data_IF_693991078974
#
_entry.id   IF_693991078974
#
_cell.length_a   1.000
_cell.length_b   1.000
_cell.length_c   1.000
_cell.angle_alpha   90.00
_cell.angle_beta   90.00
_cell.angle_gamma   90.00
#
_symmetry.space_group_name_H-M   'P 1'
#
loop_
_entity.id
_entity.type
_entity.pdbx_description
1 polymer ?
#
# COMPACT_ATOMS: atom_id res chain seq x y z
N UNK A 1 61.09 -61.21 19.51
CA UNK A 1 59.35 -61.96 18.54
C UNK A 1 58.41 -61.39 18.68
N UNK A 2 58.33 -59.96 18.30
CA UNK A 2 56.70 -59.43 17.35
C UNK A 2 56.89 -58.13 16.57
N UNK A 3 56.73 -58.18 15.72
CA UNK A 3 56.84 -56.75 15.00
C UNK A 3 55.52 -55.64 14.59
N UNK A 4 56.04 -55.10 14.11
CA UNK A 4 54.52 -53.98 13.35
C UNK A 4 53.55 -53.21 14.57
N UNK A 5 53.10 -52.17 14.81
CA UNK A 5 53.03 -51.35 13.34
C UNK A 5 52.59 -50.05 13.87
N UNK A 6 53.29 -49.05 12.73
CA UNK A 6 53.39 -47.44 13.08
C UNK A 6 51.44 -47.15 13.23
N UNK A 7 51.06 -46.06 13.75
CA UNK A 7 50.04 -44.67 13.22
C UNK A 7 50.41 -43.59 14.49
N UNK A 8 50.90 -42.62 13.39
CA UNK A 8 50.64 -41.25 14.07
C UNK A 8 49.65 -41.09 14.07
N UNK A 9 49.38 -40.31 14.80
CA UNK A 9 48.42 -39.19 15.20
C UNK A 9 48.27 -38.19 15.85
N UNK A 10 48.90 -37.18 15.18
CA UNK A 10 49.07 -35.91 15.43
C UNK A 10 47.82 -34.63 15.98
N UNK A 11 47.75 -34.00 16.70
CA UNK A 11 47.01 -32.55 17.69
C UNK A 11 45.89 -33.21 16.82
N UNK A 12 44.92 -31.73 17.48
CA UNK A 12 44.88 -30.41 17.74
C UNK A 12 44.23 -29.75 18.89
N UNK A 13 44.50 -29.32 19.28
CA UNK A 13 44.05 -27.89 20.64
C UNK A 13 42.64 -27.76 19.98
N UNK A 14 41.29 -27.96 20.60
CA UNK A 14 40.67 -27.18 20.02
C UNK A 14 40.22 -25.84 20.57
N UNK A 15 40.50 -25.03 19.31
CA UNK A 15 39.90 -23.69 19.14
C UNK A 15 38.06 -23.52 19.28
N UNK A 16 38.16 -23.00 19.98
CA UNK A 16 36.37 -22.97 19.92
C UNK A 16 36.34 -21.64 18.82
N UNK A 17 36.65 -21.94 17.79
CA UNK A 17 35.89 -20.64 16.75
C UNK A 17 34.55 -20.57 16.65
N UNK A 18 34.21 -19.46 18.21
CA UNK A 18 32.88 -18.67 18.11
C UNK A 18 32.67 -17.96 16.58
N UNK A 19 31.80 -18.46 15.51
CA UNK A 19 31.77 -17.49 14.28
C UNK A 19 30.85 -16.61 14.49
N UNK A 20 31.09 -15.43 15.04
CA UNK A 20 30.00 -14.10 14.92
C UNK A 20 30.08 -14.09 13.46
N UNK A 21 28.42 -14.84 12.48
CA UNK A 21 28.40 -14.29 12.09
C UNK A 21 27.58 -12.97 12.20
N UNK A 22 28.00 -12.00 11.94
CA UNK A 22 27.58 -10.60 11.87
C UNK A 22 26.48 -10.47 10.73
N UNK A 23 24.86 -10.55 11.56
CA UNK A 23 23.78 -10.52 10.60
C UNK A 23 24.01 -9.06 9.77
N UNK A 24 24.31 -9.00 8.78
CA UNK A 24 23.96 -8.17 7.84
C UNK A 24 22.36 -7.43 7.67
N UNK A 25 22.10 -6.64 8.34
CA UNK A 25 20.79 -6.30 8.44
C UNK A 25 20.86 -5.43 7.29
N UNK A 26 20.12 -6.25 6.21
CA UNK A 26 19.43 -5.55 4.89
C UNK A 26 18.16 -5.18 5.25
N UNK A 27 18.07 -3.62 5.29
CA UNK A 27 16.80 -2.72 4.98
C UNK A 27 15.49 -3.34 3.96
N UNK A 28 14.73 -3.72 4.48
CA UNK A 28 13.56 -4.85 4.14
C UNK A 28 12.46 -3.67 3.15
N UNK A 29 12.40 -4.63 2.17
CA UNK A 29 11.92 -3.60 0.78
C UNK A 29 10.30 -3.66 1.50
N UNK A 30 9.35 -2.66 1.37
CA UNK A 30 7.79 -2.73 1.91
C UNK A 30 6.86 -4.18 1.11
N UNK A 31 7.46 -4.84 -0.05
CA UNK A 31 7.12 -5.50 -0.44
C UNK A 31 7.56 -6.94 0.01
N UNK A 32 8.59 -7.17 0.69
CA UNK A 32 8.91 -8.41 1.45
C UNK A 32 8.39 -8.74 3.04
N UNK A 33 7.71 -7.71 2.99
CA UNK A 33 6.72 -7.92 4.31
C UNK A 33 5.90 -8.96 4.55
N UNK A 34 6.03 -9.89 5.60
CA UNK A 34 5.05 -11.22 5.86
C UNK A 34 3.79 -10.81 6.65
N UNK A 35 2.80 -11.46 5.65
CA UNK A 35 1.48 -10.43 6.35
C UNK A 35 0.81 -11.75 6.85
N UNK A 36 -0.31 -11.48 7.89
CA UNK A 36 -0.99 -10.49 8.69
C UNK A 36 0.16 -9.78 9.80
N UNK A 37 0.32 -8.85 9.32
CA UNK A 37 1.18 -7.84 10.87
C UNK A 37 0.12 -7.58 11.85
N UNK A 38 0.96 -8.75 12.88
CA UNK A 38 0.40 -8.71 14.05
C UNK A 38 0.71 -7.27 15.24
N UNK A 39 1.10 -6.50 14.84
CA UNK A 39 1.74 -4.99 15.31
C UNK A 39 1.06 -4.29 14.91
N UNK A 40 0.47 -4.39 13.79
CA UNK A 40 -0.23 -3.25 13.15
C UNK A 40 -2.02 -3.49 12.79
N UNK A 41 -2.21 -4.41 14.10
CA UNK A 41 -3.82 -5.03 14.48
C UNK A 41 -4.16 -5.76 13.32
N UNK A 42 -2.94 -6.44 12.54
CA UNK A 42 -3.22 -8.18 12.20
C UNK A 42 -3.70 -7.68 10.67
N UNK A 43 -3.20 -6.47 10.43
CA UNK A 43 -3.27 -5.86 8.92
C UNK A 43 -2.81 -7.26 8.00
N UNK A 44 -3.52 -7.68 6.85
CA UNK A 44 -3.01 -8.53 5.70
C UNK A 44 -2.97 -8.31 4.45
N UNK A 45 -2.66 -6.96 4.15
CA UNK A 45 -2.00 -6.41 3.20
C UNK A 45 -1.63 -5.25 3.42
N UNK A 46 -0.95 -4.55 2.73
CA UNK A 46 -0.01 -3.70 2.51
C UNK A 46 -1.00 -2.25 2.66
N UNK A 47 -2.16 -2.34 1.67
CA UNK A 47 -3.13 -1.61 2.02
C UNK A 47 -4.14 -1.46 3.69
N UNK A 48 -4.29 -2.28 4.16
CA UNK A 48 -4.73 -2.83 5.09
C UNK A 48 -3.76 -1.89 6.41
N UNK A 49 -2.76 -2.15 6.14
CA UNK A 49 -1.71 -1.82 7.13
C UNK A 49 -1.53 -0.07 6.53
N UNK A 50 -1.35 0.40 5.70
CA UNK A 50 -1.51 1.75 5.30
C UNK A 50 -3.01 2.07 6.03
N UNK A 51 -3.91 1.92 5.65
CA UNK A 51 -5.06 1.98 6.31
C UNK A 51 -4.82 2.43 8.08
N UNK A 52 -4.66 1.39 8.61
CA UNK A 52 -4.05 1.07 9.79
C UNK A 52 -3.16 2.55 10.20
N UNK A 53 -2.23 2.29 9.86
CA UNK A 53 -1.49 3.45 9.82
C UNK A 53 -2.02 5.24 9.51
N UNK A 54 -3.10 5.31 9.20
CA UNK A 54 -3.45 6.83 8.40
C UNK A 54 -4.33 6.75 9.73
N UNK A 55 -4.56 6.08 10.84
CA UNK A 55 -5.34 6.43 12.06
C UNK A 55 -4.44 6.67 12.86
N UNK A 56 -4.53 8.44 13.44
CA UNK A 56 -3.76 9.03 14.65
C UNK A 56 -3.40 8.04 15.58
N UNK A 57 -4.34 7.56 16.11
CA UNK A 57 -4.00 6.36 17.16
C UNK A 57 -3.15 5.20 17.40
N UNK A 58 -2.42 5.00 15.70
CA UNK A 58 -2.13 3.72 15.47
C UNK A 58 -0.71 4.24 14.68
N UNK A 59 -0.66 5.70 14.34
CA UNK A 59 0.61 6.38 13.88
C UNK A 59 2.08 5.82 14.60
N UNK A 60 2.08 5.77 16.26
CA UNK A 60 3.03 5.30 16.95
C UNK A 60 3.52 3.75 16.98
N UNK A 61 2.24 3.17 17.11
CA UNK A 61 2.66 1.90 16.79
C UNK A 61 3.29 1.58 15.16
N UNK A 62 3.04 2.32 14.25
CA UNK A 62 3.55 1.91 13.07
C UNK A 62 4.68 2.71 12.47
N UNK A 63 5.28 3.89 13.37
CA UNK A 63 6.64 4.16 13.57
C UNK A 63 7.78 2.95 13.79
N UNK A 64 7.23 2.92 15.05
CA UNK A 64 8.00 1.65 15.83
C UNK A 64 8.32 0.33 14.85
N UNK A 65 7.11 -0.07 14.17
CA UNK A 65 7.13 -0.97 13.64
C UNK A 65 7.81 -0.54 12.08
N UNK A 66 8.08 0.90 11.59
CA UNK A 66 9.20 0.87 10.34
C UNK A 66 10.48 1.28 11.15
N UNK A 67 10.81 1.58 12.01
CA UNK A 67 12.07 1.81 12.88
C UNK A 67 12.26 0.33 13.51
N UNK A 68 11.80 -0.92 13.95
CA UNK A 68 12.24 -2.27 14.28
C UNK A 68 12.41 -2.76 12.66
N UNK A 69 11.54 -2.44 11.88
CA UNK A 69 11.93 -3.21 10.34
C UNK A 69 12.93 -3.00 9.77
N UNK A 70 13.28 -1.62 9.97
CA UNK A 70 14.18 -0.93 8.88
C UNK A 70 13.39 -0.30 7.63
N UNK A 71 12.71 -0.07 7.77
CA UNK A 71 11.48 0.33 6.60
C UNK A 71 12.04 1.79 6.08
N UNK A 72 12.41 1.29 4.74
CA UNK A 72 13.80 2.77 4.29
C UNK A 72 12.50 3.95 4.41
N UNK A 73 13.03 5.10 4.82
CA UNK A 73 12.29 6.10 4.72
C UNK A 73 12.32 6.33 2.95
N UNK A 74 11.63 7.56 2.64
CA UNK A 74 11.04 7.64 1.33
C UNK A 74 12.32 8.65 0.75
N UNK A 75 12.85 8.29 -0.33
CA UNK A 75 13.80 9.41 -1.14
C UNK A 75 13.18 10.29 -1.78
N UNK A 76 14.08 11.20 -1.92
CA UNK A 76 14.00 12.25 -2.80
C UNK A 76 13.30 12.45 -3.98
N UNK A 77 12.98 11.43 -4.59
CA UNK A 77 12.81 10.78 -5.77
C UNK A 77 11.37 10.15 -5.29
N UNK A 78 10.87 9.47 -4.19
CA UNK A 78 9.93 9.32 -3.92
C UNK A 78 8.98 10.67 -3.24
N UNK A 79 9.71 11.04 -2.85
CA UNK A 79 9.16 12.67 -2.10
C UNK A 79 8.55 13.62 -3.49
N UNK A 80 9.12 13.67 -4.26
CA UNK A 80 9.25 14.83 -5.37
C UNK A 80 8.00 14.24 -6.27
N UNK A 81 8.04 12.74 -6.56
CA UNK A 81 6.80 11.91 -7.43
C UNK A 81 5.44 12.03 -6.09
N UNK A 82 5.27 11.80 -4.71
CA UNK A 82 4.54 12.21 -3.84
C UNK A 82 3.67 13.86 -4.36
N UNK A 83 4.43 14.79 -4.05
CA UNK A 83 4.25 16.03 -4.29
C UNK A 83 3.76 16.18 -5.38
N UNK A 84 4.10 15.77 -6.99
CA UNK A 84 3.68 16.07 -8.15
C UNK A 84 2.28 15.40 -7.96
N UNK A 85 2.13 14.14 -7.39
CA UNK A 85 0.61 13.89 -7.58
C UNK A 85 0.35 14.04 -6.55
N UNK A 86 0.09 14.85 -5.40
CA UNK A 86 -0.19 15.23 -4.42
C UNK A 86 -0.81 17.03 -4.48
N UNK A 87 -0.08 17.56 -5.54
CA UNK A 87 -0.20 18.63 -5.32
C UNK A 87 -1.83 20.10 -5.76
N UNK A 88 -2.53 18.89 -6.54
CA UNK A 88 -3.43 19.67 -7.36
C UNK A 88 -4.68 18.80 -6.47
N UNK A 89 -4.38 17.75 -5.36
CA UNK A 89 -5.81 17.61 -4.81
C UNK A 89 -5.71 18.10 -3.30
N UNK A 90 -4.13 17.91 -2.88
CA UNK A 90 -4.17 18.43 -1.84
C UNK A 90 -3.79 20.20 -1.69
N UNK A 91 -3.45 20.45 -2.19
CA UNK A 91 -3.01 22.02 -2.26
C UNK A 91 -1.73 22.39 -1.94
N UNK A 92 -0.90 21.62 -1.95
CA UNK A 92 0.67 21.82 -0.76
C UNK A 92 1.34 21.77 -2.09
N UNK A 93 2.70 22.04 -2.03
CA UNK A 93 3.96 22.34 -3.20
C UNK A 93 5.16 21.85 -2.54
N UNK A 94 5.43 21.14 -1.53
CA UNK A 94 6.65 20.26 -1.28
C UNK A 94 6.40 18.91 -0.44
N UNK A 95 6.99 18.40 0.08
CA UNK A 95 6.80 17.28 1.05
C UNK A 95 6.47 17.86 2.29
N UNK A 96 6.95 18.79 2.98
CA UNK A 96 6.78 19.26 4.26
C UNK A 96 5.86 19.94 4.18
N UNK A 97 5.16 20.42 3.26
CA UNK A 97 3.78 21.50 3.17
C UNK A 97 2.55 20.33 2.91
N UNK A 98 3.08 19.48 2.21
CA UNK A 98 2.23 18.07 2.67
C UNK A 98 1.74 17.60 3.97
N UNK A 99 3.22 17.41 4.39
CA UNK A 99 3.35 16.73 6.01
C UNK A 99 2.59 17.42 6.48
N UNK A 100 2.69 18.52 6.65
CA UNK A 100 2.24 19.47 7.37
C UNK A 100 0.88 19.42 7.57
N UNK A 101 0.07 19.61 6.10
CA UNK A 101 -1.04 19.75 5.91
C UNK A 101 -2.32 18.54 6.40
N UNK A 102 -1.42 17.29 5.91
CA UNK A 102 -1.93 15.93 6.24
C UNK A 102 -2.23 15.69 7.69
N UNK A 103 -1.19 16.39 8.68
CA UNK A 103 -1.45 16.10 10.02
C UNK A 103 -2.05 17.10 10.97
N UNK A 104 -3.02 18.13 9.92
CA UNK A 104 -3.92 18.64 10.89
C UNK A 104 -5.46 17.55 10.51
N UNK A 105 -5.99 17.72 11.73
CA UNK A 105 -7.07 16.47 12.21
C UNK A 105 -8.19 16.68 10.61
N UNK A 106 -8.85 17.86 10.37
CA UNK A 106 -10.17 18.59 9.57
C UNK A 106 -9.17 17.83 7.92
N UNK A 107 -7.51 17.98 7.82
CA UNK A 107 -7.40 17.31 6.40
C UNK A 107 -7.13 16.01 6.60
N UNK A 108 -6.95 15.01 7.25
CA UNK A 108 -6.91 13.71 7.58
C UNK A 108 -7.47 12.92 6.58
N UNK A 109 -8.91 12.97 6.60
CA UNK A 109 -10.03 12.44 5.45
C UNK A 109 -9.43 12.50 4.12
N UNK A 110 -9.11 13.88 3.70
CA UNK A 110 -8.41 13.79 2.10
C UNK A 110 -7.20 13.65 2.22
N UNK A 111 -6.15 13.47 3.16
CA UNK A 111 -5.31 12.67 2.70
C UNK A 111 -4.93 11.35 3.16
N UNK A 112 -6.23 10.62 3.45
CA UNK A 112 -5.92 8.90 3.08
C UNK A 112 -6.84 9.34 2.03
N UNK A 113 -7.83 9.46 1.50
CA UNK A 113 -8.28 9.48 -0.19
C UNK A 113 -7.29 9.68 -0.98
N UNK A 114 -6.46 10.49 -0.92
CA UNK A 114 -5.38 10.80 -1.53
C UNK A 114 -3.83 9.25 -1.48
N UNK A 115 -3.89 9.32 0.04
CA UNK A 115 -2.80 7.73 -0.03
C UNK A 115 -3.73 6.43 -0.94
N UNK A 116 -4.93 6.38 -0.43
CA UNK A 116 -5.32 5.67 -1.42
C UNK A 116 -5.73 5.40 -2.71
N UNK A 117 -6.01 6.47 -3.30
CA UNK A 117 -5.65 6.71 -4.37
C UNK A 117 -4.54 6.71 -5.25
N UNK A 118 -3.65 6.71 -4.29
CA UNK A 118 -2.17 6.49 -5.11
C UNK A 118 -2.07 4.90 -4.80
N UNK A 119 -3.00 4.37 -3.90
CA UNK A 119 -2.62 2.70 -3.68
C UNK A 119 -3.26 2.19 -5.01
N UNK A 120 -2.85 1.34 -5.54
CA UNK A 120 -3.25 0.51 -7.09
C UNK A 120 -3.53 -0.64 -6.72
N UNK A 121 -4.80 -0.51 -5.84
CA UNK A 121 -5.29 -1.64 -5.41
C UNK A 121 -6.21 -2.43 -7.02
N UNK A 122 -5.75 -3.50 -7.60
CA UNK A 122 -6.71 -4.01 -8.96
C UNK A 122 -7.59 -4.60 -8.01
N UNK A 123 -8.51 -4.80 -8.66
CA UNK A 123 -9.98 -5.29 -8.17
C UNK A 123 -9.82 -6.73 -8.61
N UNK A 124 -9.38 -7.75 -7.63
CA UNK A 124 -9.21 -8.78 -8.13
C UNK A 124 -10.33 -9.84 -7.31
N UNK A 125 -10.35 -11.38 -7.75
CA UNK A 125 -11.15 -12.36 -6.95
C UNK A 125 -11.23 -12.20 -5.30
N UNK A 126 -10.28 -12.24 -5.04
CA UNK A 126 -9.82 -11.97 -3.42
C UNK A 126 -10.20 -10.74 -2.82
N UNK A 127 -10.46 -9.47 -3.41
CA UNK A 127 -11.17 -8.23 -3.18
C UNK A 127 -12.57 -8.40 -2.86
N UNK A 128 -12.87 -9.20 -3.97
CA UNK A 128 -14.20 -8.86 -3.94
C UNK A 128 -15.17 -10.00 -3.23
N UNK A 129 -13.87 -11.04 -2.99
CA UNK A 129 -14.84 -12.35 -1.08
C UNK A 129 -14.04 -11.55 -0.19
N UNK A 130 -13.32 -10.46 -0.06
CA UNK A 130 -13.02 -9.57 1.05
C UNK A 130 -14.39 -8.94 1.47
N UNK A 131 -15.22 -8.82 0.94
CA UNK A 131 -16.43 -7.75 0.89
C UNK A 131 -17.76 -7.91 -0.15
N UNK A 132 -17.87 -9.54 -0.10
CA UNK A 132 -18.84 -10.13 -0.78
C UNK A 132 -20.34 -10.09 0.25
N UNK A 133 -20.33 -9.53 1.39
CA UNK A 133 -21.49 -9.24 1.95
C UNK A 133 -21.81 -8.11 1.69
N UNK A 134 -21.30 -7.03 1.78
CA UNK A 134 -21.17 -5.87 1.18
C UNK A 134 -21.21 -5.48 -0.21
N UNK A 135 -20.51 -5.75 -1.21
CA UNK A 135 -21.00 -5.62 -2.23
C UNK A 135 -22.18 -6.38 -2.81
N UNK A 136 -22.75 -7.31 -2.01
CA UNK A 136 -24.52 -8.13 -2.34
C UNK A 136 -25.39 -7.24 -2.08
N UNK A 137 -24.90 -6.10 -0.78
CA UNK A 137 -26.20 -5.73 -0.31
C UNK A 137 -25.91 -4.44 -1.31
N UNK A 138 -24.97 -3.91 -1.59
CA UNK A 138 -24.67 -2.24 -1.31
C UNK A 138 -24.63 -2.64 -2.93
N UNK A 139 -24.57 -3.05 -3.88
CA UNK A 139 -24.05 -3.33 -5.37
C UNK A 139 -24.71 -4.42 -6.11
N UNK A 140 -25.38 -5.41 -5.51
CA UNK A 140 -26.02 -6.84 -6.19
C UNK A 140 -24.96 -7.82 -6.94
N UNK A 141 -23.85 -7.77 -6.35
CA UNK A 141 -22.90 -8.23 -7.40
C UNK A 141 -22.13 -8.95 -5.93
N UNK A 142 -21.42 -10.51 -6.73
CA UNK A 142 -20.73 -11.74 -5.51
C UNK A 142 -19.79 -12.13 -5.90
N UNK A 143 -19.09 -11.25 -7.47
CA UNK A 143 -17.56 -11.87 -8.18
C UNK A 143 -17.06 -10.96 -9.03
N UNK A 144 -16.12 -10.91 -9.32
CA UNK A 144 -15.40 -9.86 -10.20
C UNK A 144 -15.93 -9.76 -11.21
N UNK A 145 -16.75 -10.23 -11.90
CA UNK A 145 -16.75 -10.47 -13.23
C UNK A 145 -18.56 -9.49 -13.22
N UNK A 146 -19.72 -10.19 -12.40
CA UNK A 146 -20.85 -9.59 -11.94
C UNK A 146 -20.45 -8.28 -11.46
N UNK A 147 -19.26 -8.01 -10.28
CA UNK A 147 -19.52 -6.50 -9.65
C UNK A 147 -18.54 -5.68 -10.92
N UNK A 148 -17.74 -6.22 -11.97
CA UNK A 148 -17.36 -5.23 -12.96
C UNK A 148 -18.44 -5.04 -13.94
N UNK A 149 -19.75 -5.77 -14.39
CA UNK A 149 -20.67 -5.82 -15.62
C UNK A 149 -21.65 -4.78 -14.68
N UNK A 150 -21.27 -5.05 -13.18
CA UNK A 150 -22.54 -4.01 -12.65
C UNK A 150 -22.09 -2.54 -12.77
N UNK A 151 -20.37 -2.23 -12.41
CA UNK A 151 -19.92 -0.70 -12.38
C UNK A 151 -19.58 -0.17 -13.45
N UNK A 152 -19.44 -0.89 -14.62
CA UNK A 152 -19.61 -0.81 -15.80
C UNK A 152 -20.79 -0.18 -16.64
N UNK A 153 -21.94 -0.37 -15.91
CA UNK A 153 -22.89 0.51 -16.09
C UNK A 153 -23.12 1.94 -15.67
N UNK A 154 -22.83 3.15 -16.37
CA UNK A 154 -23.20 4.38 -16.36
C UNK A 154 -23.95 4.59 -14.90
N UNK A 155 -25.46 3.92 -15.09
CA UNK A 155 -26.07 4.19 -13.88
C UNK A 155 -25.53 3.76 -12.50
N UNK A 156 -24.38 2.65 -12.52
CA UNK A 156 -23.72 2.63 -11.33
C UNK A 156 -23.01 2.99 -10.85
N UNK A 157 -22.47 4.24 -11.65
CA UNK A 157 -20.87 5.03 -11.73
C UNK A 157 -21.20 5.28 -10.61
N UNK A 158 -21.75 6.02 -9.95
CA UNK A 158 -21.92 6.73 -8.91
C UNK A 158 -21.58 6.10 -7.28
N UNK A 159 -22.82 4.91 -7.36
CA UNK A 159 -22.45 3.73 -6.20
C UNK A 159 -21.63 3.09 -5.99
N UNK A 160 -21.10 2.13 -7.09
CA UNK A 160 -19.71 1.58 -6.85
C UNK A 160 -18.51 2.65 -7.11
N UNK A 161 -18.70 3.79 -7.48
CA UNK A 161 -17.09 5.08 -6.96
C UNK A 161 -17.78 5.12 -5.36
N UNK A 162 -18.68 5.31 -4.71
CA UNK A 162 -18.89 5.54 -3.52
C UNK A 162 -18.65 4.67 -2.77
N UNK A 163 -19.04 3.02 -2.51
CA UNK A 163 -18.92 1.81 -2.43
C UNK A 163 -17.03 1.26 -2.64
N UNK A 164 -16.29 1.89 -3.98
CA UNK A 164 -14.72 2.04 -3.44
C UNK A 164 -14.26 3.01 -2.96
N UNK A 165 -15.11 4.32 -2.62
CA UNK A 165 -14.18 5.31 -1.60
C UNK A 165 -14.18 4.73 -0.01
N UNK A 166 -15.91 4.12 0.14
CA UNK A 166 -15.77 3.55 1.76
C UNK A 166 -14.86 2.32 1.65
N UNK A 167 -14.51 1.53 0.99
CA UNK A 167 -14.03 0.25 1.06
C UNK A 167 -12.37 0.43 0.40
N UNK A 168 -12.10 1.11 -0.34
CA UNK A 168 -10.79 1.62 -0.46
C UNK A 168 -10.74 1.01 -2.13
N UNK A 169 -11.26 0.41 -2.56
CA UNK A 169 -11.41 -0.17 -3.58
C UNK A 169 -11.14 0.17 -5.14
N UNK A 170 -9.97 1.82 -5.19
CA UNK A 170 -10.25 2.08 -6.40
C UNK A 170 -9.75 1.45 -7.22
N UNK A 171 -10.09 1.82 -8.64
CA UNK A 171 -9.54 1.18 -9.76
C UNK A 171 -8.85 2.17 -10.16
N UNK A 172 -7.24 2.34 -10.67
CA UNK A 172 -6.88 3.60 -11.30
C UNK A 172 -7.93 3.41 -11.97
N UNK A 173 -8.25 4.98 -12.39
CA UNK A 173 -8.42 5.65 -13.54
C UNK A 173 -7.04 6.03 -14.06
N UNK A 174 -7.00 6.10 -15.65
CA UNK A 174 -5.60 6.47 -15.76
C UNK A 174 -5.80 7.69 -15.63
N UNK A 175 -4.67 8.40 -14.61
CA UNK A 175 -4.22 9.94 -15.11
C UNK A 175 -4.33 10.35 -16.02
N UNK A 176 -5.20 11.32 -16.68
CA UNK A 176 -5.15 12.21 -17.97
C UNK A 176 -3.56 12.88 -18.32
N UNK A 177 -2.69 11.54 -19.19
CA UNK A 177 -1.58 11.89 -19.54
C UNK A 177 -1.48 13.33 -19.90
N UNK A 178 -0.76 14.34 -19.88
CA UNK A 178 -0.53 15.69 -20.16
C UNK A 178 -1.05 15.95 -21.99
N UNK A 179 -0.89 15.14 -22.51
CA UNK A 179 -1.94 15.32 -23.93
C UNK A 179 -3.09 15.39 -23.93
N UNK A 180 -3.80 15.55 -23.64
CA UNK A 180 -5.34 15.98 -23.14
C UNK A 180 -5.69 17.00 -23.46
N UNK A 181 -5.38 17.91 -23.32
CA UNK A 181 -5.52 19.59 -23.20
C UNK A 181 -6.04 19.73 -25.21
N UNK A 182 -5.76 19.12 -26.24
CA UNK A 182 -6.49 19.22 -27.18
C UNK A 182 -7.47 18.26 -27.66
N UNK A 183 -7.90 17.63 -26.65
CA UNK A 183 -9.31 16.78 -26.72
C UNK A 183 -10.25 17.90 -26.40
N UNK A 184 -11.02 18.21 -27.83
CA UNK A 184 -12.77 18.73 -27.72
C UNK A 184 -13.52 18.10 -26.50
N UNK A 185 -13.97 19.33 -25.94
CA UNK A 185 -14.79 19.14 -25.12
C UNK A 185 -15.65 18.04 -25.52
N UNK A 186 -15.76 16.97 -24.98
CA UNK A 186 -17.09 15.90 -24.92
C UNK A 186 -18.40 16.38 -24.76
N UNK A 187 -19.30 17.43 -25.69
CA UNK A 187 -20.78 18.07 -25.49
C UNK A 187 -21.57 17.13 -25.11
N UNK A 188 -21.49 16.06 -24.42
CA UNK A 188 -22.52 14.85 -24.00
C UNK A 188 -22.31 14.57 -22.97
N UNK A 189 -23.22 15.54 -21.70
CA UNK A 189 -23.39 15.65 -20.67
C UNK A 189 -24.31 16.37 -19.83
N UNK A 190 -24.42 17.57 -20.79
CA UNK A 190 -25.55 18.27 -20.08
C UNK A 190 -25.85 19.11 -21.09
N UNK A 191 -27.35 18.33 -20.73
CA UNK A 191 -28.65 19.51 -21.60
C UNK A 191 -29.33 19.97 -20.65
N UNK A 192 -29.50 21.31 -20.82
CA UNK A 192 -30.50 22.08 -20.01
C UNK A 192 -31.45 21.39 -20.62
N UNK A 193 -32.66 21.61 -20.88
CA UNK A 193 -33.98 22.56 -20.95
C UNK A 193 -34.92 22.07 -19.93
N UNK A 194 -36.03 22.81 -19.82
CA UNK A 194 -36.96 22.50 -19.27
C UNK A 194 -37.00 22.45 -17.77
#
# INVERSE_FOLDING_TARGET
MKILSSKFVLAAAGASAILLAARAVFAIDVNQLTFPIAELGNCATTVECKTYCGQSANYPACKAFAASHQVKPPTDTDKTELVDEAKNFLGCTSYDTCKAFCQQTENRQKCQEFSVNRSQAPVTPAIVTLFFGATQQELGCNSVESCKATCDQPTNFQRCTQFAKRHNLFRPKPLPTTNSLNATPSSKLMRPDQ
#
